data_IF_880880534659
#
_entry.id   IF_880880534659
#
_cell.length_a   1.000
_cell.length_b   1.000
_cell.length_c   1.000
_cell.angle_alpha   90.00
_cell.angle_beta   90.00
_cell.angle_gamma   90.00
#
_symmetry.space_group_name_H-M   'P 1'
#
loop_
_entity.id
_entity.type
_entity.pdbx_description
1 polymer ?
#
# COMPACT_ATOMS: atom_id res chain seq x y z
N UNK A 1 -15.40 -13.57 -21.16
CA UNK A 1 -14.35 -14.63 -20.69
C UNK A 1 -13.13 -13.94 -20.99
N UNK A 2 -13.15 -12.60 -21.68
CA UNK A 2 -11.93 -11.83 -21.94
C UNK A 2 -11.30 -11.02 -21.06
N UNK A 3 -12.29 -10.70 -20.40
CA UNK A 3 -11.58 -9.98 -19.18
C UNK A 3 -10.75 -10.56 -17.72
N UNK A 4 -10.39 -11.64 -18.30
CA UNK A 4 -9.24 -12.50 -16.56
C UNK A 4 -7.94 -12.22 -16.98
N UNK A 5 -7.76 -12.19 -18.38
CA UNK A 5 -6.50 -12.08 -18.72
C UNK A 5 -5.72 -10.64 -18.58
N UNK A 6 -6.47 -10.07 -19.03
CA UNK A 6 -6.12 -8.46 -18.56
C UNK A 6 -5.41 -8.04 -17.19
N UNK A 7 -6.40 -8.53 -16.11
CA UNK A 7 -6.04 -7.82 -15.03
C UNK A 7 -4.56 -8.95 -14.54
N UNK A 8 -4.55 -9.95 -14.38
CA UNK A 8 -3.54 -10.80 -13.92
C UNK A 8 -1.77 -9.70 -14.64
N UNK A 9 -2.30 -9.72 -15.95
CA UNK A 9 -0.87 -8.64 -16.35
C UNK A 9 -0.71 -7.80 -15.83
N UNK A 10 -1.71 -6.89 -15.46
CA UNK A 10 -1.55 -5.23 -14.94
C UNK A 10 -1.47 -5.95 -13.22
N UNK A 11 -1.80 -6.72 -12.70
CA UNK A 11 -1.39 -7.10 -11.14
C UNK A 11 0.15 -7.46 -11.22
N UNK A 12 0.57 -8.09 -11.99
CA UNK A 12 2.03 -8.68 -12.16
C UNK A 12 3.33 -7.25 -12.22
N UNK A 13 2.54 -6.54 -13.57
CA UNK A 13 3.12 -5.43 -13.90
C UNK A 13 3.33 -4.11 -12.50
N UNK A 14 2.06 -4.02 -12.22
CA UNK A 14 1.74 -3.32 -10.50
C UNK A 14 2.94 -4.42 -9.23
N UNK A 15 3.04 -5.32 -9.45
CA UNK A 15 3.25 -5.63 -8.37
C UNK A 15 5.43 -5.24 -8.73
N UNK A 16 5.63 -5.59 -9.85
CA UNK A 16 7.08 -5.54 -10.62
C UNK A 16 7.32 -3.88 -10.07
N UNK A 17 6.86 -2.30 -10.30
CA UNK A 17 6.89 -1.39 -10.35
C UNK A 17 6.49 -1.18 -8.98
N UNK A 18 5.81 -2.21 -7.92
CA UNK A 18 5.73 -1.81 -6.40
C UNK A 18 7.75 -2.06 -5.80
N UNK A 19 7.80 -2.94 -6.35
CA UNK A 19 9.12 -3.64 -5.75
C UNK A 19 10.19 -2.53 -6.29
N UNK A 20 9.94 -1.94 -7.22
CA UNK A 20 11.18 -1.29 -8.09
C UNK A 20 11.21 0.19 -6.94
N UNK A 21 9.54 1.05 -6.89
CA UNK A 21 9.48 2.16 -5.96
C UNK A 21 10.01 1.79 -4.49
N UNK A 22 9.69 0.79 -4.13
CA UNK A 22 10.36 0.37 -2.65
C UNK A 22 11.97 0.53 -2.50
N UNK A 23 12.48 -0.07 -3.70
CA UNK A 23 13.88 0.12 -3.96
C UNK A 23 14.79 1.92 -3.97
N UNK A 24 13.94 1.78 -4.87
CA UNK A 24 14.29 3.99 -5.07
C UNK A 24 13.74 4.61 -3.61
N UNK A 25 12.96 4.42 -2.94
CA UNK A 25 12.58 5.09 -1.96
C UNK A 25 13.59 4.39 -0.76
N UNK A 26 14.06 3.04 -1.04
CA UNK A 26 14.91 3.25 0.54
C UNK A 26 16.38 3.70 -0.02
N UNK A 27 16.74 3.69 -0.82
CA UNK A 27 17.89 4.44 -1.70
C UNK A 27 17.49 5.99 -1.71
N UNK A 28 16.31 6.91 -2.06
CA UNK A 28 16.42 8.03 -1.60
C UNK A 28 16.44 8.34 0.22
N UNK A 29 15.99 7.69 1.15
CA UNK A 29 16.15 8.12 2.27
C UNK A 29 17.41 8.00 2.42
N UNK A 30 18.39 7.23 2.24
CA UNK A 30 19.73 7.14 2.39
C UNK A 30 20.51 8.21 1.79
N UNK A 31 19.95 9.09 0.88
CA UNK A 31 20.56 10.07 0.39
C UNK A 31 20.69 11.31 0.96
N UNK A 32 21.39 12.42 0.91
CA UNK A 32 21.26 13.83 1.48
C UNK A 32 20.23 14.41 0.41
N UNK A 33 19.25 15.25 1.05
CA UNK A 33 18.83 15.67 2.31
C UNK A 33 18.71 14.92 3.20
N UNK A 34 17.35 13.61 2.94
CA UNK A 34 16.87 12.78 3.85
C UNK A 34 17.89 11.91 4.79
N UNK A 35 19.22 11.57 4.36
CA UNK A 35 19.87 11.04 5.35
C UNK A 35 20.33 11.69 7.13
N UNK A 36 20.87 12.95 6.70
CA UNK A 36 20.89 13.93 7.56
C UNK A 36 19.62 14.82 8.40
N UNK A 37 18.24 14.09 8.13
CA UNK A 37 17.28 14.96 8.34
C UNK A 37 16.45 13.76 9.59
N UNK A 38 16.22 14.17 10.96
CA UNK A 38 15.29 13.03 11.85
C UNK A 38 13.97 12.62 11.54
N UNK A 39 13.47 13.34 10.43
CA UNK A 39 12.06 12.94 10.38
C UNK A 39 11.40 12.20 8.29
N UNK A 40 13.31 11.93 8.34
CA UNK A 40 13.07 11.27 6.57
C UNK A 40 11.88 10.74 6.31
N UNK A 41 11.82 9.82 6.67
CA UNK A 41 10.81 8.81 6.69
C UNK A 41 9.25 9.27 6.49
N UNK A 42 8.77 10.56 7.52
CA UNK A 42 7.84 10.93 6.87
C UNK A 42 7.92 12.33 6.14
N UNK A 43 8.70 12.69 5.99
CA UNK A 43 9.28 13.69 4.85
C UNK A 43 9.01 13.12 3.35
N UNK A 44 9.32 11.73 3.61
CA UNK A 44 9.28 11.22 2.12
C UNK A 44 8.25 10.32 1.66
N UNK A 45 7.09 10.12 3.09
CA UNK A 45 6.15 9.67 2.53
C UNK A 45 4.88 10.74 2.22
N UNK A 46 5.37 12.09 3.49
CA UNK A 46 4.79 13.12 2.56
C UNK A 46 4.67 13.97 0.88
N UNK A 47 6.36 13.67 0.17
CA UNK A 47 6.85 13.84 -0.47
C UNK A 47 6.31 12.97 -2.15
N UNK A 48 5.85 11.64 -1.29
CA UNK A 48 5.85 10.13 -2.37
C UNK A 48 4.05 10.52 -2.75
N UNK A 49 3.22 10.72 -1.62
CA UNK A 49 1.79 11.16 -1.52
C UNK A 49 1.41 12.20 -2.18
N UNK A 50 2.38 13.17 -2.25
CA UNK A 50 1.98 14.78 -3.14
C UNK A 50 2.24 14.36 -4.45
N UNK A 51 2.90 14.02 -4.86
CA UNK A 51 3.57 13.49 -6.06
C UNK A 51 2.79 12.89 -7.03
N UNK A 52 2.24 11.23 -5.86
CA UNK A 52 1.05 10.95 -6.64
C UNK A 52 -0.28 11.64 -6.94
N UNK A 53 -0.35 12.32 -6.00
CA UNK A 53 -1.92 13.19 -5.98
C UNK A 53 -1.12 14.05 -7.65
N UNK A 54 -0.75 15.11 -7.79
CA UNK A 54 -0.45 15.63 -9.10
C UNK A 54 0.08 15.19 -9.97
N UNK A 55 0.59 13.75 -10.35
CA UNK A 55 0.92 13.06 -11.50
C UNK A 55 -0.89 12.71 -11.79
N UNK A 56 -1.58 12.66 -11.11
CA UNK A 56 -3.01 12.00 -11.17
C UNK A 56 -4.00 12.91 -11.24
N UNK A 57 -3.64 14.27 -10.80
CA UNK A 57 -4.47 15.35 -10.76
C UNK A 57 -4.59 15.85 -12.45
N UNK A 58 -2.45 16.02 -12.59
CA UNK A 58 -2.56 15.84 -14.24
C UNK A 58 -2.94 15.61 -15.18
N UNK A 59 -2.77 14.35 -15.09
CA UNK A 59 -3.32 12.96 -15.98
C UNK A 59 -4.93 13.26 -16.37
N UNK A 60 -5.87 13.49 -14.81
CA UNK A 60 -7.18 13.67 -15.10
C UNK A 60 -7.74 15.08 -15.61
N UNK A 61 -6.57 15.92 -15.72
CA UNK A 61 -7.10 17.34 -16.51
C UNK A 61 -6.54 16.92 -17.66
N UNK A 62 -5.58 16.13 -18.16
CA UNK A 62 -5.30 15.91 -19.84
C UNK A 62 -6.31 15.02 -20.21
N UNK A 63 -7.15 14.53 -19.43
CA UNK A 63 -8.27 13.09 -19.85
C UNK A 63 -9.60 13.82 -19.66
N UNK A 64 -9.28 15.69 -19.14
CA UNK A 64 -10.66 16.21 -19.48
C UNK A 64 -11.95 16.20 -18.13
N UNK A 65 -11.00 15.03 -16.93
CA UNK A 65 -12.57 14.81 -16.27
C UNK A 65 -11.96 15.27 -15.07
N UNK A 66 -11.50 16.14 -14.73
CA UNK A 66 -11.52 17.09 -13.65
C UNK A 66 -12.78 17.68 -12.80
N UNK A 67 -13.84 17.89 -13.55
CA UNK A 67 -14.97 17.75 -13.04
C UNK A 67 -15.43 16.51 -12.37
N UNK A 68 -15.26 15.50 -12.78
CA UNK A 68 -16.03 14.67 -12.52
C UNK A 68 -15.11 13.95 -10.72
N UNK A 69 -13.87 14.25 -11.13
CA UNK A 69 -12.98 14.05 -9.71
C UNK A 69 -13.64 14.89 -8.77
N UNK A 70 -13.81 16.23 -9.13
CA UNK A 70 -15.21 17.03 -8.08
C UNK A 70 -16.40 16.90 -7.51
N UNK A 71 -17.07 16.17 -8.67
CA UNK A 71 -18.16 15.83 -8.02
C UNK A 71 -18.58 14.26 -7.41
N UNK A 72 -17.51 13.70 -8.06
CA UNK A 72 -17.19 12.05 -6.95
C UNK A 72 -17.34 12.31 -5.56
N UNK A 73 -16.27 13.75 -5.10
CA UNK A 73 -15.81 13.54 -3.65
C UNK A 73 -17.12 14.30 -2.82
N UNK A 74 -18.14 14.22 -3.51
CA UNK A 74 -19.42 14.93 -2.65
C UNK A 74 -20.18 13.66 -2.59
N UNK A 75 -20.14 12.71 -3.29
CA UNK A 75 -21.26 11.56 -3.05
C UNK A 75 -20.33 10.35 -2.15
N UNK A 76 -21.33 9.44 -1.59
CA UNK A 76 -20.92 8.68 -0.91
C UNK A 76 -19.69 7.88 -0.91
N UNK A 77 -19.58 6.82 -2.32
CA UNK A 77 -18.05 6.05 -2.57
C UNK A 77 -17.12 7.36 -2.68
N UNK A 78 -17.17 8.51 -2.77
CA UNK A 78 -16.01 9.63 -2.47
C UNK A 78 -15.48 9.58 -1.45
N UNK A 79 -16.45 9.67 -0.32
CA UNK A 79 -15.96 9.86 1.09
C UNK A 79 -15.49 8.65 1.58
N UNK A 80 -16.13 7.60 1.09
CA UNK A 80 -15.14 6.08 1.88
C UNK A 80 -14.05 6.37 0.59
N UNK A 81 -13.27 6.47 -0.10
CA UNK A 81 -12.51 6.43 -0.92
C UNK A 81 -11.50 7.76 -0.10
N UNK A 82 -11.81 8.83 0.41
CA UNK A 82 -11.23 9.91 1.11
C UNK A 82 -11.25 8.93 2.25
N UNK A 83 -11.95 8.25 3.23
CA UNK A 83 -11.39 7.68 4.52
C UNK A 83 -10.20 6.58 4.41
N UNK A 84 -10.42 5.85 2.82
CA UNK A 84 -9.53 4.97 2.78
C UNK A 84 -8.27 5.20 2.03
N UNK A 85 -8.06 6.47 1.40
CA UNK A 85 -6.93 7.23 1.54
C UNK A 85 -6.17 7.58 2.97
N UNK A 86 -6.84 7.91 3.77
CA UNK A 86 -6.45 8.38 4.75
C UNK A 86 -5.68 7.31 5.74
N UNK A 87 -6.20 6.40 5.42
CA UNK A 87 -5.65 4.94 5.90
C UNK A 87 -4.60 4.44 5.46
N UNK A 88 -4.76 4.59 3.87
CA UNK A 88 -3.69 4.15 3.14
C UNK A 88 -2.15 5.05 2.98
N UNK A 89 -2.68 5.95 2.28
CA UNK A 89 -1.67 6.88 2.78
C UNK A 89 -0.49 7.50 4.14
N UNK A 90 -1.12 8.42 4.74
CA UNK A 90 -1.07 9.15 5.90
C UNK A 90 -0.02 7.68 7.05
N UNK A 91 -1.42 6.93 7.27
CA UNK A 91 -0.96 5.88 8.22
C UNK A 91 -0.03 4.78 7.81
N UNK A 92 -0.68 4.11 6.56
CA UNK A 92 0.00 3.18 5.61
C UNK A 92 1.46 3.30 5.39
N UNK A 93 1.42 4.51 4.54
CA UNK A 93 2.65 4.78 3.79
C UNK A 93 3.72 5.87 4.66
N UNK A 94 3.35 5.76 5.64
CA UNK A 94 4.32 6.54 7.03
C UNK A 94 4.44 5.63 7.69
N UNK A 95 4.05 4.62 8.05
CA UNK A 95 4.45 3.50 8.89
C UNK A 95 5.40 2.66 7.67
N UNK A 96 5.33 2.57 6.92
CA UNK A 96 5.73 1.38 5.65
C UNK A 96 7.09 2.18 5.50
N UNK A 97 7.55 3.68 5.82
CA UNK A 97 8.94 4.31 5.53
C UNK A 97 9.59 4.29 6.79
N UNK A 98 8.49 4.58 8.18
CA UNK A 98 9.04 4.51 9.08
C UNK A 98 10.02 3.07 9.08
N UNK A 99 9.09 1.94 9.32
CA UNK A 99 9.78 1.02 8.86
C UNK A 99 11.03 0.20 8.03
N UNK A 100 11.08 0.91 7.35
CA UNK A 100 12.35 0.69 6.17
C UNK A 100 13.19 1.83 7.25
N UNK A 101 13.24 2.84 7.55
CA UNK A 101 14.12 3.37 7.95
C UNK A 101 14.77 3.11 8.91
N UNK A 102 13.79 1.85 10.19
CA UNK A 102 14.35 1.57 11.31
C UNK A 102 14.64 -0.28 11.35
N UNK A 103 14.05 -0.83 10.24
CA UNK A 103 14.51 -2.13 10.11
C UNK A 103 14.55 -2.92 8.87
N UNK A 104 14.82 -1.65 8.29
CA UNK A 104 15.20 -2.17 6.47
C UNK A 104 14.14 -2.53 5.46
N UNK A 105 14.58 -2.37 4.70
CA UNK A 105 13.48 -2.68 2.98
C UNK A 105 12.91 -4.20 2.72
N UNK A 106 13.86 -4.99 3.51
CA UNK A 106 13.61 -6.49 3.49
C UNK A 106 12.27 -6.91 4.54
N UNK A 107 12.54 -6.42 6.03
CA UNK A 107 11.78 -7.36 6.51
C UNK A 107 10.85 -6.36 6.72
N UNK A 108 10.41 -4.85 6.19
CA UNK A 108 9.47 -4.00 6.04
C UNK A 108 8.12 -4.92 5.03
N UNK A 109 9.28 -5.42 3.89
CA UNK A 109 8.13 -5.98 3.07
C UNK A 109 7.68 -7.28 3.50
N UNK A 110 8.39 -8.12 4.25
CA UNK A 110 7.90 -9.33 5.11
C UNK A 110 7.06 -9.19 5.69
N UNK A 111 6.90 -7.96 6.24
CA UNK A 111 5.91 -7.76 7.18
C UNK A 111 4.86 -6.51 6.87
N UNK A 112 4.86 -6.25 5.92
CA UNK A 112 4.16 -5.42 4.92
C UNK A 112 2.93 -5.93 4.11
N UNK A 113 3.49 -7.20 4.06
CA UNK A 113 2.80 -8.09 2.50
C UNK A 113 1.62 -8.87 3.67
N UNK A 114 1.56 -8.93 4.44
CA UNK A 114 0.46 -9.18 5.34
C UNK A 114 -0.89 -8.76 5.54
N UNK A 115 -0.93 -7.29 4.85
CA UNK A 115 -2.02 -6.55 4.10
C UNK A 115 -2.83 -7.20 3.67
N UNK A 116 -2.53 -7.91 2.46
CA UNK A 116 -3.58 -9.14 1.84
C UNK A 116 -4.59 -9.59 2.81
N UNK A 117 -4.05 -10.83 3.56
CA UNK A 117 -4.16 -11.08 4.43
C UNK A 117 -5.11 -10.85 5.59
N UNK A 118 -4.82 -9.70 6.19
CA UNK A 118 -5.72 -9.08 7.05
C UNK A 118 -6.94 -8.37 6.22
N UNK A 119 -6.64 -7.52 4.68
CA UNK A 119 -7.62 -7.39 4.13
C UNK A 119 -9.19 -8.18 3.82
N UNK A 120 -7.95 -9.87 3.76
CA UNK A 120 -9.05 -10.89 3.46
C UNK A 120 -9.96 -10.83 4.65
N UNK A 121 -9.34 -11.11 6.00
CA UNK A 121 -10.08 -11.23 7.54
C UNK A 121 -11.31 -10.65 7.34
N UNK A 122 -10.59 -8.84 7.31
CA UNK A 122 -11.79 -7.99 7.32
C UNK A 122 -13.02 -7.76 6.24
N UNK A 123 -12.73 -8.53 5.08
CA UNK A 123 -13.69 -8.55 4.21
C UNK A 123 -14.55 -9.97 4.68
N UNK A 124 -14.13 -10.49 5.00
CA UNK A 124 -14.63 -11.84 5.66
C UNK A 124 -16.06 -11.53 6.10
N UNK A 125 -15.65 -10.96 7.88
CA UNK A 125 -16.04 -10.12 8.82
C UNK A 125 -16.68 -9.01 8.13
N UNK A 126 -16.60 -7.95 7.08
CA UNK A 126 -17.70 -6.79 7.48
C UNK A 126 -18.14 -6.79 5.95
N UNK A 127 -17.83 -7.60 4.88
CA UNK A 127 -18.29 -7.82 3.74
C UNK A 127 -18.89 -8.89 3.24
N UNK A 128 -19.02 -9.70 4.70
CA UNK A 128 -19.46 -11.29 4.29
C UNK A 128 -19.04 -12.37 2.64
N UNK A 129 -17.93 -11.63 2.40
CA UNK A 129 -17.13 -12.32 1.39
C UNK A 129 -16.40 -14.04 2.02
N UNK A 130 -16.97 -14.93 1.35
CA UNK A 130 -16.27 -16.16 0.97
C UNK A 130 -15.23 -16.23 0.15
N UNK A 131 -13.84 -16.84 0.43
CA UNK A 131 -13.06 -16.95 -0.29
C UNK A 131 -13.05 -18.40 -0.69
N UNK A 132 -12.66 -18.97 -1.67
CA UNK A 132 -12.77 -20.44 -2.41
C UNK A 132 -11.30 -20.72 -1.49
N UNK A 133 -11.41 -22.22 -1.32
CA UNK A 133 -10.07 -22.87 0.06
C UNK A 133 -9.00 -22.59 -1.44
N UNK A 134 -9.13 -22.71 -2.78
CA UNK A 134 -7.79 -22.78 -3.38
C UNK A 134 -7.44 -20.52 -3.45
N UNK A 135 -8.29 -20.16 -2.93
CA UNK A 135 -7.62 -18.82 -3.13
C UNK A 135 -6.92 -18.81 -1.56
N UNK A 136 -7.33 -19.07 -0.71
CA UNK A 136 -6.61 -19.32 0.73
C UNK A 136 -5.63 -19.99 0.82
N UNK A 137 -5.52 -20.97 0.11
CA UNK A 137 -4.61 -21.87 -0.14
C UNK A 137 -3.03 -21.31 -0.71
N UNK A 138 -3.32 -20.31 -1.99
CA UNK A 138 -2.40 -19.68 -3.07
C UNK A 138 -1.87 -18.67 -1.84
N UNK A 139 -3.24 -17.90 -1.22
CA UNK A 139 -2.44 -16.73 -0.54
C UNK A 139 -1.27 -17.00 0.85
N UNK A 140 -1.74 -18.01 1.44
CA UNK A 140 -0.87 -19.00 1.90
C UNK A 140 0.47 -19.49 1.51
N UNK A 141 0.91 -19.99 0.55
CA UNK A 141 1.67 -20.18 -0.12
C UNK A 141 2.33 -18.83 -0.72
N UNK A 142 1.80 -17.85 -0.95
CA UNK A 142 2.33 -16.02 -1.21
C UNK A 142 2.81 -15.71 0.24
N UNK A 143 2.29 -15.33 1.02
CA UNK A 143 2.87 -15.35 2.08
C UNK A 143 3.75 -16.31 2.74
N UNK A 144 4.20 -17.61 2.99
CA UNK A 144 5.01 -18.37 3.25
C UNK A 144 6.53 -17.97 2.09
N UNK A 145 6.09 -17.43 1.25
CA UNK A 145 7.36 -17.60 -0.28
C UNK A 145 8.10 -16.10 0.22
N UNK A 146 7.52 -14.96 0.85
CA UNK A 146 7.66 -13.83 1.01
C UNK A 146 8.49 -13.77 2.35
N UNK A 147 8.02 -15.02 3.44
CA UNK A 147 8.29 -14.72 4.69
C UNK A 147 10.06 -15.21 4.65
N UNK A 148 9.89 -16.70 3.65
CA UNK A 148 10.99 -17.53 3.46
C UNK A 148 12.11 -16.36 2.83
N UNK A 149 11.96 -15.15 1.82
CA UNK A 149 12.45 -14.49 0.59
C UNK A 149 13.12 -13.55 1.91
N UNK A 150 12.65 -13.03 2.22
CA UNK A 150 12.63 -11.72 3.60
C UNK A 150 13.46 -12.71 4.57
N UNK A 151 13.49 -13.81 5.20
CA UNK A 151 14.33 -14.29 6.10
C UNK A 151 15.39 -14.02 5.72
N UNK A 152 16.07 -14.09 4.39
CA UNK A 152 17.42 -14.36 3.78
C UNK A 152 18.06 -12.97 3.89
N UNK A 153 16.91 -11.69 3.81
CA UNK A 153 17.99 -10.47 3.25
C UNK A 153 17.33 -9.61 4.33
N UNK A 154 16.80 -9.99 5.96
CA UNK A 154 16.99 -10.03 7.26
C UNK A 154 18.52 -9.84 7.89
N UNK A 155 19.53 -10.19 7.28
CA UNK A 155 20.83 -10.86 7.93
C UNK A 155 21.68 -9.25 8.82
N UNK A 156 21.04 -8.60 8.55
CA UNK A 156 22.21 -7.29 8.92
C UNK A 156 21.08 -6.48 9.77
N UNK A 157 21.04 -5.68 10.92
CA UNK A 157 20.36 -4.80 11.57
C UNK A 157 20.87 -3.34 11.66
N UNK A 158 19.97 -2.62 11.02
CA UNK A 158 20.48 -1.56 10.57
C UNK A 158 21.02 -0.65 11.99
N UNK A 159 22.25 -0.16 11.80
CA UNK A 159 23.21 1.01 12.53
C UNK A 159 22.15 1.81 13.08
N UNK A 160 22.06 2.06 14.14
CA UNK A 160 20.64 3.25 14.55
C UNK A 160 19.56 3.02 14.44
N UNK A 161 19.21 1.97 13.79
CA UNK A 161 17.40 1.77 14.13
C UNK A 161 17.12 1.40 14.69
N UNK A 162 15.38 1.70 15.58
CA UNK A 162 15.00 1.10 16.26
C UNK A 162 14.00 -0.13 15.95
N UNK A 163 14.04 -1.51 16.28
CA UNK A 163 13.72 -2.23 15.91
C UNK A 163 12.14 -2.43 16.29
N UNK A 164 11.90 -2.01 17.45
CA UNK A 164 10.19 -1.72 17.98
C UNK A 164 9.14 -0.61 17.28
N UNK A 165 10.06 0.66 16.86
CA UNK A 165 9.17 1.28 16.02
C UNK A 165 9.44 1.02 14.63
N UNK A 166 10.59 0.05 14.54
CA UNK A 166 10.09 -0.42 12.72
C UNK A 166 9.08 -1.62 12.46
N UNK A 167 9.04 -2.34 13.53
CA UNK A 167 7.60 -3.25 13.57
C UNK A 167 6.52 -2.61 13.65
N UNK A 168 6.10 -1.60 14.53
CA UNK A 168 4.88 -0.54 14.63
C UNK A 168 4.38 -0.14 13.54
N UNK A 169 5.68 0.27 12.68
CA UNK A 169 5.51 1.26 11.68
C UNK A 169 4.78 0.39 10.44
N UNK A 170 5.38 -0.77 10.43
CA UNK A 170 5.07 -2.14 9.42
C UNK A 170 4.11 -2.68 9.79
N UNK A 171 3.45 -2.81 11.03
CA UNK A 171 2.05 -3.16 11.79
C UNK A 171 0.94 -2.52 11.51
N UNK A 172 1.46 -0.70 11.39
CA UNK A 172 0.66 0.33 11.49
C UNK A 172 0.05 0.24 9.70
N UNK A 173 0.92 0.10 8.63
CA UNK A 173 1.37 0.00 7.22
C UNK A 173 0.04 -1.41 6.90
N UNK A 174 -0.10 -2.69 7.18
CA UNK A 174 -0.89 -3.28 7.57
C UNK A 174 -1.76 -3.79 7.59
N UNK A 175 -2.03 -2.44 8.66
CA UNK A 175 -3.53 -2.25 8.95
C UNK A 175 -4.19 -1.25 8.57
N UNK A 176 -3.17 -0.15 8.16
CA UNK A 176 -3.84 1.04 6.93
C UNK A 176 -4.25 0.03 5.65
N UNK A 177 -3.18 0.42 4.79
CA UNK A 177 -3.24 -0.96 3.39
C UNK A 177 -4.35 -1.70 3.61
N UNK A 178 -4.28 -3.14 4.73
CA UNK A 178 -5.34 -4.06 4.46
C UNK A 178 -6.98 -3.34 4.83
N UNK A 179 -7.00 -2.34 5.86
CA UNK A 179 -8.17 -1.49 5.79
C UNK A 179 -8.88 -0.62 4.70
N UNK A 180 -8.07 -0.24 4.05
CA UNK A 180 -8.16 0.70 2.94
C UNK A 180 -8.94 0.05 2.03
N UNK A 181 -8.62 -1.27 1.28
CA UNK A 181 -8.42 -1.65 0.31
C UNK A 181 -10.12 -2.63 0.83
N UNK A 182 -10.46 -2.90 1.77
CA UNK A 182 -11.70 -3.37 2.36
C UNK A 182 -12.96 -2.16 2.58
N UNK A 183 -12.74 -0.91 2.68
CA UNK A 183 -13.25 0.27 2.55
C UNK A 183 -13.58 0.84 1.21
N UNK A 184 -12.28 0.84 0.47
CA UNK A 184 -12.96 1.00 -1.16
C UNK A 184 -13.82 0.11 -1.55
N UNK A 185 -13.51 -1.36 -1.47
CA UNK A 185 -14.73 -2.44 -2.24
C UNK A 185 -15.93 -1.80 -1.18
N UNK A 186 -16.11 -1.90 0.00
CA UNK A 186 -17.30 -1.17 0.86
C UNK A 186 -17.99 0.00 -0.04
N UNK A 187 -17.05 0.93 -0.08
CA UNK A 187 -17.74 2.34 -0.36
C UNK A 187 -18.15 1.95 -2.07
N UNK A 188 -17.58 1.45 -3.01
CA UNK A 188 -17.95 1.04 -4.23
C UNK A 188 -19.10 0.14 -4.97
N UNK A 189 -19.76 -0.44 -3.27
CA UNK A 189 -20.94 -1.61 -4.24
C UNK A 189 -21.93 -1.35 -4.66
N UNK A 190 -22.54 -0.34 -4.04
CA UNK A 190 -23.83 0.19 -4.26
C UNK A 190 -23.81 1.33 -5.51
N UNK A 191 -22.96 1.73 -6.20
CA UNK A 191 -22.41 2.51 -7.22
C UNK A 191 -21.54 2.32 -8.24
N UNK A 192 -21.96 2.61 -9.37
CA UNK A 192 -20.80 2.11 -10.61
C UNK A 192 -20.18 3.42 -10.66
N UNK A 193 -18.99 3.57 -9.75
CA UNK A 193 -18.14 4.76 -9.50
C UNK A 193 -16.78 3.89 -10.38
N UNK A 194 -16.45 4.28 -11.83
CA UNK A 194 -14.93 3.76 -12.29
C UNK A 194 -14.40 4.52 -11.25
N UNK A 195 -13.42 3.29 -11.41
CA UNK A 195 -11.85 3.59 -10.59
C UNK A 195 -10.80 4.37 -10.89
N UNK A 196 -10.95 5.05 -12.28
CA UNK A 196 -10.04 5.56 -12.84
C UNK A 196 -9.80 6.97 -12.24
#
# INVERSE_FOLDING_TARGET
>A
MKTQHGGKRYGIFSGVLWGLDTVVLAIALAMIPFADFGQSALAGAVLHDVACAVILLVYMALRGRLKDTWAALRTRPGKSVIAAALLGGPIGMSGYLIAIDNIGPGLTAIISTFYPALGTLLAFILLKERMAPRQIAALLVALAAIVATGWSATAEPIEGGNAILGVAGALACVIGWGSEAVILTWGMRDEAVDNE
#
